data_IF_588117409930
#
_entry.id   IF_588117409930
#
_cell.length_a   1.000
_cell.length_b   1.000
_cell.length_c   1.000
_cell.angle_alpha   90.00
_cell.angle_beta   90.00
_cell.angle_gamma   90.00
#
_symmetry.space_group_name_H-M   'P 1'
#
loop_
_entity.id
_entity.type
_entity.pdbx_description
1 polymer ?
#
# COMPACT_ATOMS: atom_id res chain seq x y z
N UNK A 1 -22.29 -18.66 27.90
CA UNK A 1 -22.14 -17.76 27.57
C UNK A 1 -22.87 -16.66 26.66
N UNK A 2 -22.74 -17.04 25.22
CA UNK A 2 -23.81 -16.34 24.13
C UNK A 2 -25.50 -16.53 24.85
N UNK A 3 -25.53 -17.97 24.42
CA UNK A 3 -27.43 -18.25 25.08
C UNK A 3 -27.17 -17.89 26.12
N UNK A 4 -26.49 -17.60 27.27
CA UNK A 4 -27.44 -16.68 28.77
C UNK A 4 -27.61 -15.14 28.47
N UNK A 5 -26.83 -14.85 27.47
CA UNK A 5 -27.28 -13.19 27.35
C UNK A 5 -28.27 -13.23 26.21
N UNK A 6 -28.93 -14.05 25.69
CA UNK A 6 -29.89 -14.13 25.29
C UNK A 6 -30.90 -14.32 25.21
N UNK A 7 -31.17 -15.07 27.11
CA UNK A 7 -31.54 -15.16 27.90
C UNK A 7 -31.97 -13.85 28.93
N UNK A 8 -30.94 -13.52 29.20
CA UNK A 8 -31.02 -12.26 29.90
C UNK A 8 -31.89 -11.25 28.92
N UNK A 9 -31.87 -11.18 27.63
CA UNK A 9 -32.40 -10.30 26.59
C UNK A 9 -33.96 -10.59 26.45
N UNK A 10 -33.98 -11.79 26.58
CA UNK A 10 -35.47 -12.11 26.52
C UNK A 10 -35.95 -11.74 27.57
N UNK A 11 -35.30 -11.68 28.77
CA UNK A 11 -36.18 -11.45 29.76
C UNK A 11 -36.49 -9.91 30.55
N UNK A 12 -35.56 -8.91 29.13
CA UNK A 12 -36.73 -8.10 29.54
C UNK A 12 -37.64 -7.00 28.83
N UNK A 13 -38.58 -6.78 29.51
CA UNK A 13 -39.87 -5.93 28.72
C UNK A 13 -39.18 -5.39 27.01
N UNK A 14 -40.18 -5.45 26.06
CA UNK A 14 -40.17 -5.09 24.76
C UNK A 14 -39.54 -3.67 24.55
N UNK A 15 -40.16 -2.55 25.20
CA UNK A 15 -39.30 -1.34 25.25
C UNK A 15 -37.73 -1.11 25.20
N UNK A 16 -37.04 -2.09 26.70
CA UNK A 16 -36.09 -2.18 26.93
C UNK A 16 -35.13 -2.97 26.15
N UNK A 17 -35.78 -4.26 25.44
CA UNK A 17 -35.08 -4.90 24.11
C UNK A 17 -34.48 -3.76 22.72
N UNK A 18 -35.65 -3.09 22.64
CA UNK A 18 -36.22 -2.06 21.55
C UNK A 18 -34.92 -0.94 21.85
N UNK A 19 -34.54 -0.38 22.98
CA UNK A 19 -33.64 0.23 23.21
C UNK A 19 -32.30 -0.30 23.37
N UNK A 20 -31.99 -1.42 23.65
CA UNK A 20 -31.16 -2.13 23.91
C UNK A 20 -30.52 -2.03 22.50
N UNK A 21 -31.03 -2.59 21.06
CA UNK A 21 -31.10 -3.01 19.66
C UNK A 21 -30.95 -1.40 19.14
N UNK A 22 -31.35 -0.56 19.37
CA UNK A 22 -31.07 0.29 19.13
C UNK A 22 -29.81 1.12 19.17
N UNK A 23 -29.85 0.82 20.41
CA UNK A 23 -27.85 1.65 21.14
C UNK A 23 -26.87 0.56 20.83
N UNK A 24 -27.11 -0.84 20.76
CA UNK A 24 -26.10 -1.74 19.50
C UNK A 24 -25.91 -1.43 18.54
N UNK A 25 -27.10 -1.47 17.57
CA UNK A 25 -27.17 -1.28 16.37
C UNK A 25 -26.74 0.54 16.04
N UNK A 26 -26.73 2.14 16.76
CA UNK A 26 -25.79 3.18 16.48
C UNK A 26 -24.76 3.31 17.16
N UNK A 27 -24.83 2.40 18.10
CA UNK A 27 -22.55 1.95 18.41
C UNK A 27 -21.95 1.09 17.35
N UNK A 28 -22.77 -0.02 16.48
CA UNK A 28 -22.32 -0.73 15.40
C UNK A 28 -22.31 0.26 14.25
N UNK A 29 -22.97 0.92 13.99
CA UNK A 29 -22.96 1.94 12.85
C UNK A 29 -21.79 3.22 13.43
N UNK A 30 -21.90 3.19 14.75
CA UNK A 30 -20.36 4.73 14.90
C UNK A 30 -19.16 4.09 14.83
N UNK A 31 -18.81 2.82 15.06
CA UNK A 31 -17.98 2.12 15.48
C UNK A 31 -17.45 1.73 13.45
N UNK A 32 -18.24 1.32 13.09
CA UNK A 32 -18.10 1.05 11.63
C UNK A 32 -17.30 2.56 10.53
N UNK A 33 -18.26 3.71 10.99
CA UNK A 33 -18.10 5.38 10.34
C UNK A 33 -16.72 5.09 11.04
N UNK A 34 -16.23 4.97 11.87
CA UNK A 34 -15.05 5.23 12.30
C UNK A 34 -14.11 4.59 11.91
N UNK A 35 -14.19 3.45 11.68
CA UNK A 35 -13.55 2.32 10.94
C UNK A 35 -13.47 2.66 9.28
N UNK A 36 -14.40 3.35 8.55
CA UNK A 36 -14.26 3.62 7.21
C UNK A 36 -13.66 5.00 7.41
N UNK A 37 -13.74 5.99 7.86
CA UNK A 37 -12.91 7.13 8.17
C UNK A 37 -11.40 6.59 8.30
N UNK A 38 -11.17 5.95 9.17
CA UNK A 38 -9.63 5.76 9.20
C UNK A 38 -9.15 4.80 7.91
N UNK A 39 -9.80 4.15 7.31
CA UNK A 39 -9.48 3.07 6.40
C UNK A 39 -9.65 4.08 4.90
N UNK A 40 -10.33 5.20 4.71
CA UNK A 40 -10.17 6.47 3.95
C UNK A 40 -8.95 7.47 3.90
N UNK A 41 -8.83 8.07 4.95
CA UNK A 41 -7.45 8.39 5.28
C UNK A 41 -6.45 8.02 4.87
N UNK A 42 -6.07 6.47 5.52
CA UNK A 42 -4.81 5.56 5.12
C UNK A 42 -4.97 5.07 3.39
N UNK A 43 -6.05 4.87 3.25
CA UNK A 43 -6.31 4.83 1.57
C UNK A 43 -5.41 5.79 0.78
N UNK A 44 -5.74 7.40 0.94
CA UNK A 44 -5.14 8.41 0.50
C UNK A 44 -3.92 8.64 0.60
N UNK A 45 -3.46 7.83 1.86
CA UNK A 45 -2.16 8.58 1.95
C UNK A 45 -1.30 6.89 1.24
N UNK A 46 -1.86 6.03 1.61
CA UNK A 46 -1.54 4.46 0.72
C UNK A 46 -1.40 5.07 -0.51
N UNK A 47 -2.56 5.17 -1.68
CA UNK A 47 -2.24 5.97 -2.60
C UNK A 47 -1.25 7.01 -2.99
N UNK A 48 -0.88 7.89 -2.16
CA UNK A 48 0.18 8.53 -2.27
C UNK A 48 1.91 8.07 -2.55
N UNK A 49 1.60 7.19 -1.52
CA UNK A 49 2.91 6.57 -1.53
C UNK A 49 3.12 5.18 -2.89
N UNK A 50 2.45 4.67 -2.80
CA UNK A 50 1.78 3.95 -4.28
C UNK A 50 2.42 4.75 -5.42
N UNK A 51 1.71 6.09 -5.56
CA UNK A 51 2.04 7.17 -7.05
C UNK A 51 3.83 7.40 -6.83
N UNK A 52 4.13 7.88 -5.63
CA UNK A 52 5.26 8.22 -5.50
C UNK A 52 6.47 7.07 -5.48
N UNK A 53 6.55 5.53 -5.37
CA UNK A 53 6.80 4.17 -5.53
C UNK A 53 6.60 4.26 -7.06
N UNK A 54 5.97 4.71 -8.32
CA UNK A 54 5.76 4.42 -9.52
C UNK A 54 6.65 5.31 -9.97
N UNK A 55 6.39 6.82 -9.57
CA UNK A 55 7.21 8.21 -9.96
C UNK A 55 8.91 7.67 -9.81
N UNK A 56 9.00 6.95 -8.74
CA UNK A 56 10.33 6.61 -8.71
C UNK A 56 10.70 5.88 -9.40
N UNK A 57 10.38 5.03 -9.94
CA UNK A 57 10.05 3.25 -10.34
C UNK A 57 10.81 4.27 -11.76
N UNK A 58 9.54 4.68 -12.27
CA UNK A 58 10.19 5.54 -13.61
C UNK A 58 11.16 6.07 -14.11
N UNK A 59 11.47 7.12 -13.32
CA UNK A 59 12.86 7.70 -13.12
C UNK A 59 13.98 7.18 -13.08
N UNK A 60 13.73 6.10 -12.18
CA UNK A 60 15.52 5.35 -11.87
C UNK A 60 15.26 4.59 -13.53
N UNK A 61 14.37 3.60 -14.32
CA UNK A 61 14.48 2.80 -15.18
C UNK A 61 15.18 4.40 -16.37
N UNK A 62 14.29 5.15 -16.22
CA UNK A 62 14.28 6.06 -17.27
C UNK A 62 16.17 6.83 -17.37
N UNK A 63 16.32 7.41 -16.37
CA UNK A 63 17.57 8.49 -15.92
C UNK A 63 18.38 7.66 -16.06
N UNK A 64 18.60 6.47 -15.02
CA UNK A 64 19.91 5.80 -15.06
C UNK A 64 19.58 4.49 -15.42
N UNK A 65 19.15 3.42 -15.13
CA UNK A 65 18.89 2.06 -15.89
C UNK A 65 19.33 2.11 -17.77
N UNK A 66 18.25 3.29 -18.02
CA UNK A 66 18.45 2.99 -19.57
C UNK A 66 19.18 4.37 -19.98
N UNK A 67 20.28 4.73 -19.32
CA UNK A 67 21.53 5.84 -19.14
C UNK A 67 22.52 5.18 -20.07
N UNK A 68 22.84 6.32 -21.30
CA UNK A 68 24.01 5.64 -21.91
C UNK A 68 25.33 6.04 -21.33
N UNK A 69 25.11 6.62 -20.29
CA UNK A 69 26.63 5.95 -19.55
C UNK A 69 26.26 4.77 -18.66
N UNK A 70 27.86 4.11 -18.68
CA UNK A 70 27.85 2.61 -18.41
C UNK A 70 27.49 2.91 -16.59
N UNK A 71 28.34 3.65 -16.00
CA UNK A 71 28.30 4.40 -14.95
C UNK A 71 27.50 4.46 -14.01
N UNK A 72 26.00 5.48 -14.90
CA UNK A 72 24.77 5.68 -14.33
C UNK A 72 23.84 4.46 -14.35
N UNK A 73 24.20 3.32 -15.75
CA UNK A 73 23.35 2.36 -15.81
C UNK A 73 23.69 1.04 -14.43
N UNK A 74 24.77 0.75 -14.54
CA UNK A 74 25.62 -0.02 -13.45
C UNK A 74 24.87 0.24 -11.64
N UNK A 75 25.03 1.77 -11.57
CA UNK A 75 23.99 2.20 -10.91
C UNK A 75 22.55 2.41 -10.14
N UNK A 76 22.19 2.44 -11.25
CA UNK A 76 20.63 2.06 -11.44
C UNK A 76 19.82 0.94 -11.29
N UNK A 77 20.69 0.09 -12.21
CA UNK A 77 20.76 -1.65 -11.68
C UNK A 77 20.78 -2.25 -10.28
N UNK A 78 21.72 -1.97 -9.58
CA UNK A 78 22.07 -2.12 -8.11
C UNK A 78 20.79 -1.32 -7.36
N UNK A 79 20.49 -0.19 -7.96
CA UNK A 79 19.61 0.18 -6.88
C UNK A 79 18.12 -0.34 -7.30
N UNK A 80 18.09 -1.09 -8.60
CA UNK A 80 16.62 -1.64 -8.64
C UNK A 80 16.84 -3.37 -7.47
N UNK A 81 17.90 -3.73 -8.20
CA UNK A 81 17.74 -5.05 -7.41
C UNK A 81 17.89 -5.00 -5.73
N UNK A 82 18.32 -3.82 -5.25
CA UNK A 82 18.64 -3.61 -3.71
C UNK A 82 17.17 -3.64 -3.35
N UNK A 83 16.59 -2.46 -4.58
CA UNK A 83 14.70 -2.31 -4.13
C UNK A 83 14.04 -3.79 -3.66
N UNK A 84 14.35 -4.30 -4.85
CA UNK A 84 13.48 -6.07 -5.17
C UNK A 84 13.83 -6.63 -3.96
N UNK A 85 15.33 -6.95 -4.02
CA UNK A 85 16.07 -7.62 -2.38
C UNK A 85 14.64 -6.99 -1.13
N UNK A 86 15.25 -5.88 -0.81
CA UNK A 86 14.54 -5.53 0.57
C UNK A 86 12.55 -5.57 0.28
N UNK A 87 12.00 -5.77 -0.80
CA UNK A 87 10.75 -6.35 -0.53
C UNK A 87 10.53 -7.71 -0.64
N UNK A 88 11.69 -8.63 -0.85
CA UNK A 88 11.92 -9.80 -0.86
C UNK A 88 11.61 -10.17 0.86
N UNK A 89 12.95 -9.68 1.32
CA UNK A 89 12.65 -9.46 3.09
C UNK A 89 12.04 -9.40 3.33
N UNK A 90 10.96 -7.90 3.19
CA UNK A 90 9.73 -7.86 3.28
C UNK A 90 8.61 -8.71 3.64
N UNK A 91 8.53 -9.68 2.43
CA UNK A 91 7.69 -10.66 2.39
C UNK A 91 8.15 -11.75 3.04
N UNK A 92 9.41 -12.33 3.31
CA UNK A 92 9.55 -13.63 4.05
C UNK A 92 8.98 -12.85 5.89
N UNK A 93 9.84 -11.38 5.72
CA UNK A 93 9.19 -11.06 7.42
C UNK A 93 8.06 -11.57 7.53
N UNK A 94 7.02 -10.63 6.89
CA UNK A 94 5.67 -10.73 6.88
C UNK A 94 5.26 -12.56 7.11
N UNK A 95 5.78 -13.49 6.35
CA UNK A 95 5.24 -15.14 6.59
C UNK A 95 5.91 -15.50 8.04
N UNK A 96 6.97 -15.03 8.21
CA UNK A 96 7.36 -15.76 9.47
C UNK A 96 6.58 -14.69 10.62
N UNK A 97 6.11 -13.84 10.87
CA UNK A 97 5.19 -13.40 11.52
C UNK A 97 3.60 -13.70 11.57
N UNK A 98 3.33 -13.93 10.60
CA UNK A 98 1.76 -14.36 10.09
C UNK A 98 1.83 -16.51 10.67
N UNK A 99 3.12 -16.65 10.55
CA UNK A 99 3.06 -17.88 11.03
C UNK A 99 3.37 -17.75 12.19
N UNK A 100 4.42 -17.39 13.19
CA UNK A 100 4.39 -17.50 14.46
C UNK A 100 3.10 -17.07 15.16
N UNK A 101 2.25 -15.62 14.78
CA UNK A 101 0.72 -15.77 15.45
C UNK A 101 -0.08 -16.94 14.77
N UNK A 102 0.26 -17.30 13.82
CA UNK A 102 -0.91 -18.61 13.62
C UNK A 102 -0.42 -19.91 14.93
N UNK A 103 1.02 -20.23 15.18
CA UNK A 103 1.05 -21.20 15.63
C UNK A 103 0.79 -21.18 17.34
N UNK A 104 0.41 -19.97 17.81
CA UNK A 104 -0.09 -19.40 18.74
C UNK A 104 -1.77 -19.62 19.07
N UNK A 105 -1.95 -19.20 18.29
CA UNK A 105 -3.79 -19.12 18.03
C UNK A 105 -4.29 -20.19 16.79
N UNK A 106 -3.56 -21.25 16.45
CA UNK A 106 -3.81 -22.57 15.68
C UNK A 106 -5.23 -21.58 14.31
N UNK A 107 -4.76 -20.39 14.02
CA UNK A 107 -6.18 -20.21 13.14
C UNK A 107 -5.83 -20.20 11.77
N UNK A 108 -6.36 -21.34 11.07
CA UNK A 108 -5.81 -21.55 9.72
C UNK A 108 -6.61 -20.44 8.35
N UNK A 109 -6.87 -19.53 8.96
CA UNK A 109 -6.91 -18.21 8.15
C UNK A 109 -5.88 -16.98 8.08
N UNK A 110 -5.57 -17.18 8.79
CA UNK A 110 -3.99 -16.46 9.05
C UNK A 110 -2.96 -16.75 8.06
N UNK A 111 -3.23 -18.00 7.80
CA UNK A 111 -1.85 -18.42 6.33
C UNK A 111 -2.67 -18.19 5.41
N UNK A 112 -3.80 -18.03 5.04
CA UNK A 112 -4.47 -17.46 3.76
C UNK A 112 -3.96 -15.57 3.88
N UNK A 113 -3.83 -15.25 4.63
CA UNK A 113 -3.53 -13.53 4.95
C UNK A 113 -2.21 -13.46 4.74
N UNK A 114 -1.45 -14.28 5.45
CA UNK A 114 0.26 -14.25 4.96
C UNK A 114 0.34 -14.50 4.15
N UNK A 115 0.04 -15.30 3.20
CA UNK A 115 -0.06 -15.54 1.77
C UNK A 115 -0.01 -14.46 0.73
N UNK A 116 -1.42 -14.08 0.72
CA UNK A 116 -2.39 -13.12 0.11
C UNK A 116 -0.91 -11.18 0.39
N UNK A 117 -0.71 -11.38 1.58
CA UNK A 117 0.05 -9.78 1.80
C UNK A 117 1.58 -10.46 0.82
N UNK A 118 2.46 -11.42 1.42
CA UNK A 118 3.32 -12.21 1.00
C UNK A 118 3.48 -12.01 -0.78
N UNK A 119 2.64 -12.71 -1.15
CA UNK A 119 2.63 -12.47 -2.74
C UNK A 119 2.16 -11.11 -3.24
N UNK A 120 1.46 -10.06 -3.06
CA UNK A 120 1.12 -8.50 -3.57
C UNK A 120 2.85 -8.36 -3.51
N UNK A 121 3.80 -7.96 -2.00
CA UNK A 121 4.92 -8.01 -1.67
C UNK A 121 5.89 -8.29 -3.28
N UNK A 122 5.55 -9.86 -3.37
CA UNK A 122 6.42 -10.36 -4.11
C UNK A 122 6.52 -9.81 -5.82
N UNK A 123 4.88 -9.25 -6.20
CA UNK A 123 4.46 -8.71 -7.35
C UNK A 123 4.90 -7.59 -7.70
N UNK A 124 4.66 -6.89 -6.54
CA UNK A 124 5.63 -5.47 -6.40
C UNK A 124 7.16 -5.67 -6.22
N UNK A 125 7.69 -6.88 -5.95
CA UNK A 125 9.58 -6.97 -6.24
C UNK A 125 9.46 -6.83 -7.68
N UNK A 126 8.93 -7.88 -8.26
CA UNK A 126 9.11 -8.56 -9.81
C UNK A 126 8.70 -6.64 -10.64
N UNK A 127 8.04 -5.99 -10.33
CA UNK A 127 7.27 -4.60 -10.32
C UNK A 127 8.65 -4.03 -11.17
N UNK A 128 9.76 -3.68 -9.86
CA UNK A 128 10.40 -3.26 -9.91
C UNK A 128 11.80 -3.46 -10.99
N UNK A 129 11.88 -5.10 -11.57
CA UNK A 129 12.50 -5.40 -11.79
C UNK A 129 12.44 -5.71 -13.44
N UNK A 130 10.96 -5.12 -13.96
CA UNK A 130 10.51 -4.55 -15.39
C UNK A 130 10.81 -3.18 -15.70
N UNK A 131 11.08 -3.20 -16.76
CA UNK A 131 10.98 -1.49 -17.55
C UNK A 131 9.89 -1.15 -17.26
N UNK A 132 9.95 -0.04 -16.63
CA UNK A 132 8.87 1.25 -16.28
C UNK A 132 9.17 2.75 -17.18
N UNK A 133 10.33 2.61 -17.91
CA UNK A 133 10.57 4.19 -18.09
C UNK A 133 9.92 4.94 -19.08
N UNK A 134 9.31 4.00 -19.52
CA UNK A 134 7.88 4.71 -20.47
C UNK A 134 6.95 5.67 -19.78
N UNK A 135 6.17 6.57 -20.08
CA UNK A 135 5.26 7.53 -20.15
C UNK A 135 4.02 6.86 -19.90
N UNK A 136 3.70 6.09 -20.14
CA UNK A 136 2.25 5.58 -19.87
C UNK A 136 2.33 4.91 -18.80
N UNK A 137 2.86 4.81 -17.80
CA UNK A 137 3.36 3.68 -16.75
C UNK A 137 3.06 5.37 -15.34
N UNK A 138 2.92 6.33 -15.49
CA UNK A 138 2.67 7.44 -14.70
C UNK A 138 1.45 8.65 -15.45
N UNK A 139 0.66 8.29 -16.79
CA UNK A 139 -0.04 8.91 -17.42
C UNK A 139 -1.44 8.67 -16.59
N UNK A 140 -1.56 7.87 -15.90
CA UNK A 140 -2.83 7.97 -15.04
C UNK A 140 -2.58 8.30 -13.72
N UNK A 141 -1.84 8.96 -13.01
CA UNK A 141 -1.36 10.04 -12.28
C UNK A 141 -2.01 11.16 -12.21
N UNK A 142 -2.18 11.36 -11.18
CA UNK A 142 -2.95 13.15 -11.05
C UNK A 142 -1.86 14.37 -11.30
N UNK A 143 -2.12 14.92 -12.21
CA UNK A 143 -0.83 15.92 -12.89
C UNK A 143 -0.40 16.75 -11.54
N UNK A 144 -1.13 17.33 -10.56
CA UNK A 144 -0.58 17.72 -9.29
C UNK A 144 0.56 16.60 -8.48
N UNK A 145 -0.13 15.63 -8.53
CA UNK A 145 0.95 14.50 -7.51
C UNK A 145 2.01 14.50 -8.30
N UNK A 146 2.29 14.38 -9.67
CA UNK A 146 2.91 13.84 -10.46
C UNK A 146 4.12 14.84 -10.57
N UNK A 147 3.36 16.50 -10.71
CA UNK A 147 3.99 17.88 -10.69
C UNK A 147 5.17 17.97 -9.61
N UNK A 148 4.28 17.73 -8.35
CA UNK A 148 4.55 17.40 -6.61
C UNK A 148 6.02 16.44 -7.16
N UNK A 149 6.34 15.36 -7.35
CA UNK A 149 6.84 14.28 -7.15
C UNK A 149 8.00 14.78 -7.91
N UNK A 150 7.86 14.84 -9.41
CA UNK A 150 9.15 14.96 -10.63
C UNK A 150 9.92 16.23 -9.64
N UNK A 151 9.27 17.43 -9.22
CA UNK A 151 10.04 18.44 -8.62
C UNK A 151 10.66 18.44 -7.55
N UNK A 152 10.54 17.30 -6.81
CA UNK A 152 11.43 17.13 -5.66
C UNK A 152 12.20 16.28 -5.93
N UNK A 153 12.36 15.25 -7.03
CA UNK A 153 13.11 13.90 -7.48
C UNK A 153 14.52 14.56 -8.38
N UNK A 154 14.29 15.14 -8.94
CA UNK A 154 15.15 16.08 -9.86
C UNK A 154 16.38 17.15 -9.37
N UNK A 155 17.36 17.34 -9.03
CA UNK A 155 17.62 17.89 -8.30
C UNK A 155 18.26 19.01 -9.25
N UNK A 156 17.68 20.20 -9.88
CA UNK A 156 18.25 20.82 -10.86
C UNK A 156 17.29 21.39 -12.69
N UNK A 157 16.36 20.81 -12.26
CA UNK A 157 15.38 21.40 -13.43
C UNK A 157 14.78 22.83 -13.10
N UNK A 158 14.81 23.37 -12.31
CA UNK A 158 14.65 24.66 -12.00
C UNK A 158 15.19 25.89 -12.27
N UNK A 159 16.69 25.56 -13.45
CA UNK A 159 16.79 26.76 -14.38
C UNK A 159 17.71 26.14 -15.63
N UNK A 160 16.48 26.71 -16.64
CA UNK A 160 16.95 27.05 -17.78
C UNK A 160 17.74 25.55 -19.05
N UNK A 161 17.33 25.05 -19.51
CA UNK A 161 17.51 24.44 -21.42
C UNK A 161 16.47 25.25 -22.30
N UNK A 162 16.74 25.82 -23.04
CA UNK A 162 15.76 26.41 -23.89
C UNK A 162 15.70 25.12 -24.71
N UNK A 163 14.44 24.47 -24.97
CA UNK A 163 14.20 23.51 -26.08
C UNK A 163 14.59 24.63 -27.24
N UNK A 164 15.97 24.16 -27.99
CA UNK A 164 16.16 24.40 -29.53
C UNK A 164 14.82 23.48 -30.34
N UNK A 165 14.31 24.12 -31.10
CA UNK A 165 13.08 24.15 -31.85
C UNK A 165 13.51 22.98 -32.98
N UNK A 166 13.02 21.94 -33.51
CA UNK A 166 13.21 21.41 -35.06
C UNK A 166 14.99 21.25 -35.35
#
# INVERSE_FOLDING_TARGET
>A
MITELIQYVNSLGSFAQGMLGSAAFGFAVFAGRLLLRGARYSSKNLFRLVSRDMVMKHILHKNYVNSTFPFLAMWGNLLIITQALHRLIIAFAILVTFFGVESLLSQQWLRLVAYYFALNILIDADSWLKDRSDDKYIAHLDPEVKAELLGKSIPGETEASPRKPA
#
